data_IF_464567219583
#
_entry.id   IF_464567219583
#
_cell.length_a   1.000
_cell.length_b   1.000
_cell.length_c   1.000
_cell.angle_alpha   90.00
_cell.angle_beta   90.00
_cell.angle_gamma   90.00
#
_symmetry.space_group_name_H-M   'P 1'
#
loop_
_entity.id
_entity.type
_entity.pdbx_description
1 polymer ?
#
# COMPACT_ATOMS: atom_id res chain seq x y z
N UNK A 1 -15.77 -5.10 -12.03
CA UNK A 1 -14.23 -5.40 -10.89
C UNK A 1 -13.56 -4.34 -10.86
N UNK A 2 -13.79 -2.96 -9.53
CA UNK A 2 -13.27 -2.28 -8.98
C UNK A 2 -12.17 -2.77 -8.62
N UNK A 3 -11.00 -1.55 -8.71
CA UNK A 3 -9.63 -1.38 -8.04
C UNK A 3 -9.42 -1.97 -6.40
N UNK A 4 -11.01 -1.53 -5.55
CA UNK A 4 -11.13 -2.43 -4.53
C UNK A 4 -12.51 -2.75 -4.45
N UNK A 5 -12.69 -3.82 -4.32
CA UNK A 5 -14.20 -4.43 -4.47
C UNK A 5 -14.79 -4.08 -3.10
N UNK A 6 -16.39 -4.12 -2.82
CA UNK A 6 -17.34 -3.74 -1.88
C UNK A 6 -16.58 -4.47 -0.74
N UNK A 7 -16.32 -5.60 -0.94
CA UNK A 7 -15.50 -6.81 0.26
C UNK A 7 -14.47 -6.12 1.05
N UNK A 8 -13.63 -4.98 0.56
CA UNK A 8 -12.59 -4.55 1.08
C UNK A 8 -12.67 -3.53 1.88
N UNK A 9 -14.57 -2.89 1.70
CA UNK A 9 -14.88 -2.16 3.45
C UNK A 9 -15.10 -2.78 4.61
N UNK A 10 -14.79 -4.11 4.31
CA UNK A 10 -14.86 -4.93 6.05
C UNK A 10 -13.94 -4.73 6.38
N UNK A 11 -12.68 -4.56 5.89
CA UNK A 11 -11.19 -4.50 6.12
C UNK A 11 -11.00 -3.46 6.92
N UNK A 12 -10.14 -3.14 7.98
CA UNK A 12 -10.05 -1.72 9.16
C UNK A 12 -8.69 -1.43 7.80
N UNK A 13 -9.32 0.30 7.64
CA UNK A 13 -8.79 0.79 6.45
C UNK A 13 -7.34 1.20 7.04
N UNK A 14 -6.33 1.40 6.29
CA UNK A 14 -4.77 1.39 6.59
C UNK A 14 -4.56 2.79 7.34
N UNK A 15 -4.38 2.95 8.90
CA UNK A 15 -4.18 4.56 8.88
C UNK A 15 -3.43 5.54 8.13
N UNK A 16 -3.62 6.98 7.93
CA UNK A 16 -3.01 7.82 7.39
C UNK A 16 -1.85 7.84 7.48
N UNK A 17 -0.87 7.64 8.25
CA UNK A 17 0.47 7.24 8.91
C UNK A 17 0.76 5.72 8.41
N UNK A 18 0.83 5.36 6.99
CA UNK A 18 1.35 4.16 7.16
C UNK A 18 2.47 3.88 6.41
N UNK A 19 3.50 3.10 6.66
CA UNK A 19 4.61 2.64 5.85
C UNK A 19 5.19 2.63 4.01
N UNK A 20 3.42 2.22 3.70
CA UNK A 20 3.64 2.23 2.55
C UNK A 20 3.52 3.71 1.47
N UNK A 21 2.60 4.05 2.13
CA UNK A 21 2.57 6.34 2.09
C UNK A 21 4.00 6.82 2.45
N UNK A 22 4.14 6.34 3.57
CA UNK A 22 5.64 6.93 3.74
C UNK A 22 6.70 7.09 3.10
N UNK A 23 6.85 5.73 2.56
CA UNK A 23 7.85 5.22 1.96
C UNK A 23 7.79 5.88 0.34
N UNK A 24 6.49 5.47 0.13
CA UNK A 24 6.56 6.04 -1.84
C UNK A 24 6.25 7.48 -1.19
N UNK A 25 5.83 8.35 -0.52
CA UNK A 25 5.99 9.47 -0.58
C UNK A 25 7.27 10.31 -0.47
N UNK A 26 8.16 10.03 0.67
CA UNK A 26 9.67 9.69 0.29
C UNK A 26 10.77 9.69 -0.81
N UNK A 27 9.75 8.75 -1.80
CA UNK A 27 10.54 8.38 -3.14
C UNK A 27 10.02 9.32 -4.16
N UNK A 28 8.68 9.99 -3.97
CA UNK A 28 8.30 11.24 -4.84
C UNK A 28 9.44 12.20 -4.28
N UNK A 29 9.54 12.80 -3.04
CA UNK A 29 10.18 13.98 -2.85
C UNK A 29 11.36 13.88 -3.57
N UNK A 30 11.92 12.58 -3.15
CA UNK A 30 13.68 12.18 -3.56
C UNK A 30 13.54 12.47 -5.78
N UNK A 31 12.49 12.24 -6.19
CA UNK A 31 12.19 12.58 -7.96
C UNK A 31 12.01 14.26 -7.97
N UNK A 32 11.07 14.62 -6.84
CA UNK A 32 11.31 16.23 -6.71
C UNK A 32 12.41 17.01 -6.43
N UNK A 33 13.60 16.81 -5.50
CA UNK A 33 14.72 16.89 -5.48
C UNK A 33 15.37 16.72 -6.67
N UNK A 34 15.55 15.55 -6.83
CA UNK A 34 16.41 15.78 -8.77
C UNK A 34 15.89 16.38 -9.84
N UNK A 35 14.66 16.68 -9.60
CA UNK A 35 14.14 17.47 -10.78
C UNK A 35 14.25 19.27 -10.54
N UNK A 36 14.66 19.76 -9.23
CA UNK A 36 14.97 21.06 -9.12
C UNK A 36 16.65 21.08 -8.88
N UNK A 37 16.57 22.38 -9.07
CA UNK A 37 18.39 22.91 -8.94
C UNK A 37 18.27 23.01 -7.36
N UNK A 38 19.63 22.77 -7.18
CA UNK A 38 20.25 22.52 -5.37
C UNK A 38 21.15 24.07 -5.26
N UNK A 39 20.62 25.24 -4.57
CA UNK A 39 19.22 25.32 -3.89
C UNK A 39 17.90 25.42 -4.40
N UNK A 40 16.49 24.74 -3.78
CA UNK A 40 15.78 25.19 -4.29
C UNK A 40 15.03 26.75 -4.73
N UNK A 41 14.81 26.84 -6.45
CA UNK A 41 14.23 28.25 -6.00
C UNK A 41 12.53 28.24 -5.74
N UNK A 42 11.34 28.78 -4.93
CA UNK A 42 10.50 29.10 -4.38
C UNK A 42 9.40 28.05 -5.34
N UNK A 43 9.88 28.03 -7.10
CA UNK A 43 9.61 27.10 -8.07
C UNK A 43 9.67 25.73 -7.92
N UNK A 44 10.89 25.40 -7.04
CA UNK A 44 10.95 23.79 -7.02
C UNK A 44 10.48 23.29 -5.56
N UNK A 45 10.11 23.90 -4.71
CA UNK A 45 8.51 23.50 -3.22
C UNK A 45 7.79 22.92 -4.00
N UNK A 46 7.14 24.14 -4.79
CA UNK A 46 5.50 23.08 -5.15
C UNK A 46 5.72 21.80 -6.10
N UNK A 47 6.95 21.76 -6.71
CA UNK A 47 6.90 20.43 -7.10
C UNK A 47 7.24 19.60 -6.18
N UNK A 48 8.20 19.53 -5.29
CA UNK A 48 9.00 18.63 -4.56
C UNK A 48 7.26 17.62 -3.68
N UNK A 49 6.44 19.27 -3.13
CA UNK A 49 5.15 19.02 -2.41
C UNK A 49 4.06 18.03 -3.20
N UNK A 50 4.03 18.25 -4.66
CA UNK A 50 2.97 17.56 -5.52
C UNK A 50 3.54 16.39 -5.87
N UNK A 51 4.81 16.34 -6.05
CA UNK A 51 5.39 14.54 -5.99
C UNK A 51 5.30 13.59 -4.60
N UNK A 52 5.34 14.78 -3.42
CA UNK A 52 5.50 13.54 -2.13
C UNK A 52 3.90 13.22 -1.99
N UNK A 53 2.73 14.31 -2.26
CA UNK A 53 0.98 14.02 -1.81
C UNK A 53 1.15 13.02 -2.78
N UNK A 54 1.14 13.07 -4.57
CA UNK A 54 0.86 11.81 -5.06
C UNK A 54 1.60 10.60 -4.75
N UNK A 55 3.21 10.39 -4.02
CA UNK A 55 3.44 9.61 -3.83
C UNK A 55 2.62 8.82 -2.43
N UNK A 56 2.31 9.66 -1.39
CA UNK A 56 1.67 9.61 -0.48
C UNK A 56 0.00 8.90 -0.71
N UNK A 57 -0.40 9.40 -1.46
CA UNK A 57 -1.87 9.14 -2.21
C UNK A 57 -1.80 7.57 -2.92
N UNK A 58 -0.77 7.46 -4.09
CA UNK A 58 -0.77 6.17 -4.44
C UNK A 58 0.13 4.96 -3.44
N UNK A 59 0.46 5.20 -2.24
CA UNK A 59 0.95 4.59 -1.42
C UNK A 59 -0.13 4.10 -0.76
N UNK A 60 -1.23 4.57 -0.22
CA UNK A 60 -2.22 4.57 0.55
C UNK A 60 -3.40 3.84 0.00
N UNK A 61 -3.30 3.52 -1.33
CA UNK A 61 -4.48 3.12 -2.16
C UNK A 61 -3.35 1.45 -2.71
N UNK A 62 -2.40 1.50 -2.65
CA UNK A 62 -1.31 0.35 -2.75
C UNK A 62 -1.51 -0.30 -1.37
N UNK A 63 -1.25 0.32 -0.65
CA UNK A 63 -1.55 -0.56 1.06
C UNK A 63 -2.91 -1.04 1.15
N UNK A 64 -3.66 -0.39 0.78
CA UNK A 64 -5.21 -0.94 0.99
C UNK A 64 -5.40 -2.26 0.19
N UNK A 65 -4.80 -1.65 -0.95
CA UNK A 65 -5.08 -3.49 -1.60
C UNK A 65 -4.43 -4.62 -1.92
N UNK A 66 -3.09 -4.74 -0.87
CA UNK A 66 -2.22 -5.40 -0.40
C UNK A 66 -2.81 -6.08 0.78
N UNK A 67 -3.21 -5.54 1.92
CA UNK A 67 -4.36 -5.55 2.77
C UNK A 67 -5.29 -6.82 2.16
N UNK A 68 -5.97 -6.24 1.15
CA UNK A 68 -7.15 -6.87 1.16
C UNK A 68 -6.69 -8.27 0.35
N UNK A 69 -5.71 -7.83 -0.49
CA UNK A 69 -5.29 -9.22 -1.11
C UNK A 69 -4.65 -10.21 -0.23
N UNK A 70 -3.57 -10.10 1.07
CA UNK A 70 -3.39 -10.85 1.99
C UNK A 70 -4.92 -11.28 2.54
N UNK A 71 -5.92 -10.48 3.47
CA UNK A 71 -6.36 -10.97 3.88
C UNK A 71 -8.13 -12.40 2.91
N UNK A 72 -7.56 -11.91 1.51
CA UNK A 72 -8.37 -12.71 1.09
C UNK A 72 -7.72 -13.93 0.71
N UNK A 73 -6.35 -14.13 0.38
CA UNK A 73 -5.43 -15.16 0.65
C UNK A 73 -5.21 -15.88 2.13
N UNK A 74 -5.45 -15.42 3.14
CA UNK A 74 -5.71 -16.21 4.20
C UNK A 74 -6.54 -16.75 4.23
N UNK A 75 -8.01 -16.16 3.88
CA UNK A 75 -9.01 -16.38 4.24
C UNK A 75 -9.22 -17.65 3.54
N UNK A 76 -9.19 -17.92 1.97
CA UNK A 76 -8.91 -19.55 1.29
C UNK A 76 -7.69 -20.34 1.43
N UNK A 77 -7.47 -19.51 2.13
CA UNK A 77 -6.18 -20.91 2.71
C UNK A 77 -6.89 -21.55 3.96
N UNK A 78 -7.58 -20.82 5.22
CA UNK A 78 -8.35 -21.37 6.36
C UNK A 78 -9.30 -21.96 5.96
N UNK A 79 -10.21 -21.60 4.35
CA UNK A 79 -11.15 -22.15 4.25
C UNK A 79 -10.80 -23.70 3.52
N UNK A 80 -9.02 -23.98 2.86
CA UNK A 80 -9.00 -24.95 2.19
C UNK A 80 -8.82 -26.13 3.21
N UNK A 81 -7.53 -25.52 4.26
CA UNK A 81 -7.14 -26.30 5.38
C UNK A 81 -8.66 -27.30 6.41
N UNK A 82 -9.79 -26.31 6.08
CA UNK A 82 -10.89 -26.89 7.14
C UNK A 82 -11.23 -27.93 6.14
N UNK A 83 -11.55 -27.79 5.10
CA UNK A 83 -11.93 -28.78 4.08
C UNK A 83 -11.04 -30.07 3.56
N UNK A 84 -9.91 -29.45 4.19
CA UNK A 84 -8.56 -31.11 3.70
C UNK A 84 -7.68 -31.27 4.92
N UNK A 85 -8.38 -31.82 6.20
CA UNK A 85 -7.76 -32.18 7.20
C UNK A 85 -6.26 -33.02 7.24
N UNK A 86 -6.74 -33.86 6.01
CA UNK A 86 -5.93 -35.09 6.08
C UNK A 86 -4.86 -34.78 5.02
N UNK A 87 -4.94 -33.99 4.11
CA UNK A 87 -3.76 -32.79 4.12
C UNK A 87 -2.75 -32.47 4.59
N UNK A 88 -3.15 -32.11 5.85
CA UNK A 88 -2.37 -31.06 6.91
C UNK A 88 -2.00 -31.65 8.22
N UNK A 89 -1.65 -33.11 7.59
CA UNK A 89 -0.84 -33.67 9.13
C UNK A 89 0.29 -33.19 9.94
N UNK A 90 0.53 -32.80 11.01
CA UNK A 90 1.91 -32.67 11.54
C UNK A 90 2.97 -33.39 11.50
N UNK A 91 3.62 -32.99 10.98
CA UNK A 91 5.08 -34.29 11.08
C UNK A 91 5.07 -34.36 12.18
N UNK A 92 5.29 -35.40 12.46
CA UNK A 92 5.02 -36.37 13.68
C UNK A 92 6.90 -36.69 14.32
#
# INVERSE_FOLDING_TARGET
MGFLPDESRALPPPPLLNKGSAWLGLSGWGVGLRQGDIPPSPAGVHRQVLFTTVGWFVGYYLTKRTEYVHAKLDRELFEYVRQHPEDFKAAG
#
